data_IF_441176419666
#
_entry.id   IF_441176419666
#
_cell.length_a   1.000
_cell.length_b   1.000
_cell.length_c   1.000
_cell.angle_alpha   90.00
_cell.angle_beta   90.00
_cell.angle_gamma   90.00
#
_symmetry.space_group_name_H-M   'P 1'
#
loop_
_entity.id
_entity.type
_entity.pdbx_description
1 polymer ?
#
# COMPACT_ATOMS: atom_id res chain seq x y z
N UNK A 1 4.55 12.92 -3.20
CA UNK A 1 4.50 11.18 -2.93
C UNK A 1 3.40 10.71 -3.11
N UNK A 2 3.19 9.30 -3.59
CA UNK A 2 2.81 8.68 -3.64
C UNK A 2 2.15 7.34 -2.54
N UNK A 3 1.54 7.13 -1.73
CA UNK A 3 1.79 6.08 -0.40
C UNK A 3 0.07 5.29 -0.78
N UNK A 4 0.67 4.37 -1.20
CA UNK A 4 0.08 2.96 -1.04
C UNK A 4 -0.34 2.43 0.22
N UNK A 5 -1.71 1.98 0.66
CA UNK A 5 -2.19 1.77 2.09
C UNK A 5 -2.90 0.03 1.54
N UNK A 6 -2.29 -1.13 1.71
CA UNK A 6 -3.04 -2.23 1.72
C UNK A 6 -3.34 -2.71 2.68
N UNK A 7 -4.37 -3.45 2.84
CA UNK A 7 -4.89 -4.40 4.19
C UNK A 7 -6.19 -5.08 3.88
N UNK A 8 -5.99 -6.37 4.13
CA UNK A 8 -7.48 -7.15 3.95
C UNK A 8 -8.30 -6.87 5.01
N UNK A 9 -8.53 -6.54 6.22
CA UNK A 9 -9.46 -6.29 6.73
C UNK A 9 -9.32 -4.29 6.89
N UNK A 10 -11.18 -3.93 6.61
CA UNK A 10 -11.80 -2.76 5.91
C UNK A 10 -11.47 -2.12 7.08
N UNK A 11 -11.58 -2.16 8.43
CA UNK A 11 -11.29 -1.54 9.47
C UNK A 11 -10.58 -0.58 9.79
N UNK A 12 -9.09 -1.86 9.58
CA UNK A 12 -8.25 -1.59 9.55
C UNK A 12 -7.39 -0.41 8.91
N UNK A 13 -7.46 -0.68 7.38
CA UNK A 13 -7.64 -0.18 6.24
C UNK A 13 -8.20 1.24 6.68
N UNK A 14 -9.22 1.18 6.90
CA UNK A 14 -9.65 2.84 6.92
C UNK A 14 -9.25 3.44 8.20
N UNK A 15 -8.81 3.04 9.30
CA UNK A 15 -8.23 3.38 10.36
C UNK A 15 -6.99 4.55 10.28
N UNK A 16 -6.00 3.50 9.49
CA UNK A 16 -4.91 3.84 8.79
C UNK A 16 -5.08 4.79 7.77
N UNK A 17 -6.03 5.02 6.69
CA UNK A 17 -5.81 6.26 5.93
C UNK A 17 -6.39 7.27 6.39
N UNK A 18 -7.20 7.32 7.41
CA UNK A 18 -7.45 8.31 8.44
C UNK A 18 -6.82 9.06 8.99
N UNK A 19 -5.74 7.80 9.93
CA UNK A 19 -4.73 8.87 10.57
C UNK A 19 -3.30 9.01 9.45
N UNK A 20 -2.79 8.85 8.63
CA UNK A 20 -2.46 9.21 7.49
C UNK A 20 -2.92 10.52 6.63
N UNK A 21 -3.79 10.47 6.48
CA UNK A 21 -4.43 11.75 5.78
C UNK A 21 -4.76 12.31 6.89
N UNK A 22 -4.50 12.66 8.33
CA UNK A 22 -4.50 13.24 9.30
C UNK A 22 -3.65 14.27 9.68
N UNK A 23 -2.37 13.26 9.35
CA UNK A 23 -0.69 14.00 9.66
C UNK A 23 -0.26 14.76 8.45
N UNK A 24 -0.83 14.23 7.13
CA UNK A 24 -0.55 14.63 5.84
C UNK A 24 -1.55 15.77 5.44
N UNK A 25 -2.06 16.32 6.40
CA UNK A 25 -3.56 17.04 5.94
C UNK A 25 -2.57 18.56 5.46
N UNK A 26 -1.83 18.69 6.01
CA UNK A 26 -1.14 20.20 5.95
C UNK A 26 0.47 19.82 4.60
N UNK A 27 0.28 19.03 3.96
CA UNK A 27 1.43 18.90 2.94
C UNK A 27 0.68 18.62 1.35
N UNK A 28 0.39 19.65 0.77
CA UNK A 28 -0.33 19.60 -0.39
C UNK A 28 -0.04 18.39 -1.62
N UNK A 29 1.21 18.19 -1.49
CA UNK A 29 2.00 16.84 -2.46
C UNK A 29 1.62 15.23 -2.14
N UNK A 30 1.24 15.14 -1.09
CA UNK A 30 0.83 13.69 -1.01
C UNK A 30 -0.73 13.41 -1.34
N UNK A 31 -0.80 11.89 -2.38
CA UNK A 31 -1.61 11.33 -2.47
C UNK A 31 -1.51 9.91 -1.72
N UNK A 32 -2.74 9.93 -1.37
CA UNK A 32 -2.85 8.17 -0.46
C UNK A 32 -4.13 7.46 -1.11
N UNK A 33 -3.56 6.38 -1.75
CA UNK A 33 -4.60 5.22 -2.18
C UNK A 33 -4.48 3.82 -0.90
N UNK A 34 -5.79 3.44 -0.85
CA UNK A 34 -6.25 2.39 -0.68
C UNK A 34 -6.58 1.24 -1.33
N UNK A 35 -5.85 0.05 -1.66
CA UNK A 35 -5.56 -1.05 -1.82
C UNK A 35 -6.21 -2.47 -1.52
N UNK A 36 -6.86 -3.08 -2.44
CA UNK A 36 -7.64 -5.00 -1.98
C UNK A 36 -6.20 -5.26 -2.09
N UNK A 37 -5.82 -6.83 -1.41
CA UNK A 37 -4.67 -7.49 -1.82
C UNK A 37 -4.85 -8.07 -2.87
N UNK A 38 -5.84 -8.56 -4.14
CA UNK A 38 -5.93 -8.44 -5.36
C UNK A 38 -5.25 -7.33 -6.46
N UNK A 39 -5.87 -5.95 -5.95
CA UNK A 39 -5.23 -5.06 -6.51
C UNK A 39 -3.75 -4.88 -6.93
N UNK A 40 -2.81 -5.22 -5.45
CA UNK A 40 -2.05 -5.06 -5.10
C UNK A 40 -0.85 -6.59 -5.79
N UNK A 41 -1.59 -7.83 -5.52
CA UNK A 41 -1.25 -8.67 -6.28
C UNK A 41 -1.15 -8.62 -8.25
N UNK A 42 -2.13 -8.05 -8.69
CA UNK A 42 -2.15 -7.81 -9.72
C UNK A 42 -0.98 -6.57 -10.36
N UNK A 43 -0.73 -5.55 -9.45
CA UNK A 43 -0.17 -4.56 -9.45
C UNK A 43 2.12 -5.35 -9.29
N UNK A 44 1.82 -5.88 -8.58
CA UNK A 44 3.14 -6.95 -8.48
C UNK A 44 3.19 -7.41 -9.70
N UNK A 45 2.40 -8.04 -10.19
CA UNK A 45 2.41 -8.97 -11.33
C UNK A 45 3.16 -8.45 -12.52
N UNK A 46 2.21 -7.05 -12.66
CA UNK A 46 2.23 -6.25 -13.55
C UNK A 46 4.00 -5.66 -13.63
N UNK A 47 4.53 -5.71 -12.49
CA UNK A 47 5.95 -4.69 -12.37
C UNK A 47 5.59 -3.06 -12.39
N UNK A 48 3.98 -3.02 -11.82
CA UNK A 48 3.49 -1.43 -12.19
C UNK A 48 3.09 -0.72 -10.95
N UNK A 49 4.11 -1.04 -9.61
CA UNK A 49 3.71 -0.21 -8.18
C UNK A 49 3.84 0.81 -8.50
N UNK A 50 3.29 1.97 -8.52
CA UNK A 50 2.73 3.29 -8.75
C UNK A 50 2.91 4.27 -7.18
N UNK A 51 3.84 3.51 -6.14
CA UNK A 51 4.05 4.12 -4.91
C UNK A 51 5.45 4.45 -4.36
N UNK A 52 5.44 5.34 -4.20
CA UNK A 52 6.80 5.56 -3.67
C UNK A 52 6.86 5.12 -2.06
N UNK A 53 5.75 5.13 -1.42
CA UNK A 53 5.90 4.21 0.24
C UNK A 53 4.56 3.37 0.34
N UNK A 54 4.64 1.72 0.07
CA UNK A 54 3.79 1.04 -0.05
C UNK A 54 3.82 0.87 1.64
N UNK A 55 2.16 0.85 2.71
CA UNK A 55 2.07 0.10 3.92
C UNK A 55 1.59 -1.15 2.81
N UNK A 56 2.26 -2.16 3.69
CA UNK A 56 1.14 -3.55 3.49
C UNK A 56 0.90 -4.13 4.79
N UNK A 57 -0.23 -4.69 5.11
CA UNK A 57 -0.13 -5.70 6.25
C UNK A 57 0.67 -6.87 5.77
N UNK A 58 1.13 -7.90 6.65
CA UNK A 58 2.03 -9.12 6.07
C UNK A 58 1.04 -10.50 6.30
N UNK A 59 0.18 -10.54 6.43
CA UNK A 59 -0.88 -11.68 6.95
C UNK A 59 -2.31 -11.43 6.28
N UNK A 60 -2.12 -10.65 4.74
CA UNK A 60 -3.27 -10.33 4.21
C UNK A 60 -4.15 -12.25 3.40
N UNK A 61 -4.16 -12.91 4.04
CA UNK A 61 -4.28 -14.81 3.48
C UNK A 61 -4.76 -14.78 2.34
N UNK A 62 -4.46 -13.66 1.17
CA UNK A 62 -4.45 -14.00 -0.46
C UNK A 62 -2.87 -13.97 -0.89
N UNK A 63 -2.18 -12.92 -0.75
CA UNK A 63 -0.64 -12.67 -1.17
C UNK A 63 0.11 -13.82 -0.71
N UNK A 64 -0.02 -14.98 -1.15
CA UNK A 64 0.51 -16.28 -0.43
C UNK A 64 1.73 -16.79 -1.01
N UNK A 65 1.91 -15.92 -2.57
CA UNK A 65 3.07 -16.33 -3.57
C UNK A 65 3.45 -15.34 -4.11
N UNK A 66 2.75 -13.62 -4.08
CA UNK A 66 3.36 -12.68 -4.84
C UNK A 66 4.68 -12.08 -4.02
N UNK A 67 5.89 -12.68 -3.71
CA UNK A 67 7.01 -11.95 -3.57
C UNK A 67 7.53 -10.55 -3.88
N UNK A 68 7.00 -9.74 -2.94
CA UNK A 68 7.44 -8.31 -2.78
C UNK A 68 8.97 -8.43 -2.21
N UNK A 69 9.70 -8.51 -3.35
CA UNK A 69 11.23 -8.18 -3.10
C UNK A 69 11.61 -6.58 -3.13
N UNK A 70 12.36 -6.22 -2.07
CA UNK A 70 12.78 -5.21 -2.59
C UNK A 70 14.47 -4.89 -3.18
N UNK A 71 14.29 -4.85 -4.22
CA UNK A 71 15.70 -4.91 -4.86
C UNK A 71 17.02 -3.83 -4.28
N UNK A 72 17.55 -4.34 -3.32
CA UNK A 72 18.41 -3.79 -2.95
C UNK A 72 19.73 -3.11 -3.70
N UNK A 73 19.87 -2.00 -4.45
CA UNK A 73 20.52 -1.07 -5.40
C UNK A 73 22.26 -1.12 -4.07
N UNK A 74 22.62 -1.84 -4.21
CA UNK A 74 24.29 -1.92 -3.30
C UNK A 74 25.05 -1.77 -4.77
#
# INVERSE_FOLDING_TARGET
MRIGICDDNQEYLNCLNQSIQFITNSTNNISIETLTPENLANSIDKNSIPYDILLSDIDMGTITESILQAKSTR
#
